data_IF_496421244518
#
_entry.id   IF_496421244518
#
_cell.length_a   1.000
_cell.length_b   1.000
_cell.length_c   1.000
_cell.angle_alpha   90.00
_cell.angle_beta   90.00
_cell.angle_gamma   90.00
#
_symmetry.space_group_name_H-M   'P 1'
#
loop_
_entity.id
_entity.type
_entity.pdbx_description
1 polymer ?
#
# COMPACT_ATOMS: atom_id res chain seq x y z
N UNK A 1 -1.93 -7.11 10.73
CA UNK A 1 -1.56 -5.91 11.65
C UNK A 1 -2.55 -4.85 11.59
N UNK A 2 -3.03 -3.84 12.98
CA UNK A 2 -3.61 -3.51 13.00
C UNK A 2 -2.66 -1.75 12.52
N UNK A 3 -3.22 -1.07 11.70
CA UNK A 3 -2.67 -0.17 11.71
C UNK A 3 -4.15 1.25 12.14
N UNK A 4 -3.11 2.26 12.80
CA UNK A 4 -3.85 3.50 12.99
C UNK A 4 -4.36 4.26 12.17
N UNK A 5 -3.83 5.01 10.88
CA UNK A 5 -4.37 5.56 9.48
C UNK A 5 -4.45 4.80 8.71
N UNK A 6 -4.24 3.91 8.16
CA UNK A 6 -4.05 3.21 7.02
C UNK A 6 -4.60 1.66 6.97
N UNK A 7 -5.88 1.41 6.39
CA UNK A 7 -5.56 -0.12 5.66
C UNK A 7 -5.60 -0.90 4.79
N UNK A 8 -5.20 -1.85 4.50
CA UNK A 8 -4.67 -2.73 3.53
C UNK A 8 -5.82 -3.26 2.49
N UNK A 9 -6.52 -3.65 1.59
CA UNK A 9 -7.40 -4.12 0.96
C UNK A 9 -7.05 -4.78 -0.52
N UNK A 10 -6.82 -6.00 -0.17
CA UNK A 10 -6.38 -6.98 -1.95
C UNK A 10 -7.15 -6.66 -3.02
N UNK A 11 -7.15 -6.20 -3.91
CA UNK A 11 -7.98 -5.72 -4.67
C UNK A 11 -8.06 -6.39 -6.56
N UNK A 12 -6.50 -7.48 -6.25
CA UNK A 12 -6.50 -8.85 -7.10
C UNK A 12 -5.00 -9.31 -7.32
N UNK A 13 -5.03 -10.20 -8.17
CA UNK A 13 -3.74 -10.67 -8.71
C UNK A 13 -2.88 -10.87 -9.94
N UNK A 14 -1.83 -10.79 -9.86
CA UNK A 14 -1.50 -11.25 -12.06
C UNK A 14 -1.82 -12.83 -12.13
N UNK A 15 -1.64 -13.60 -11.57
CA UNK A 15 -1.52 -15.04 -10.80
C UNK A 15 -0.35 -15.34 -10.47
N UNK A 16 0.86 -14.20 -10.54
CA UNK A 16 2.07 -14.69 -9.66
C UNK A 16 2.06 -13.89 -8.23
N UNK A 17 1.42 -12.57 -8.54
CA UNK A 17 1.48 -11.92 -7.24
C UNK A 17 0.67 -10.92 -7.20
N UNK A 18 0.15 -10.51 -6.16
CA UNK A 18 -0.78 -9.96 -5.64
C UNK A 18 -0.80 -8.22 -5.65
N UNK A 19 -1.96 -7.74 -5.68
CA UNK A 19 -2.20 -6.42 -5.72
C UNK A 19 -2.89 -5.85 -4.99
N UNK A 20 -2.45 -4.45 -4.03
CA UNK A 20 -3.01 -4.46 -2.39
C UNK A 20 -3.48 -3.22 -2.23
N UNK A 21 -4.61 -2.26 -2.14
CA UNK A 21 -5.00 -0.60 -1.95
C UNK A 21 -4.54 -0.20 -0.61
N UNK A 22 -3.88 0.64 -0.37
CA UNK A 22 -3.75 1.49 0.67
C UNK A 22 -4.95 2.37 1.06
N UNK A 23 -5.66 2.33 2.00
CA UNK A 23 -6.86 3.01 1.81
C UNK A 23 -6.34 4.11 3.13
N UNK A 24 -7.19 5.35 3.21
CA UNK A 24 -7.22 6.14 4.54
C UNK A 24 -8.06 5.82 5.20
N UNK A 25 -7.94 5.33 6.38
CA UNK A 25 -9.33 5.03 7.38
C UNK A 25 -9.76 6.07 7.56
N UNK A 26 -9.88 7.07 7.69
CA UNK A 26 -10.80 8.40 7.85
C UNK A 26 -11.51 8.82 7.20
N UNK A 27 -11.42 8.38 5.41
CA UNK A 27 -11.77 8.77 4.64
C UNK A 27 -12.13 8.02 3.39
N UNK A 28 -12.12 6.79 3.38
CA UNK A 28 -11.71 5.31 2.58
C UNK A 28 -11.14 5.73 1.35
N UNK A 29 -10.26 6.97 1.20
CA UNK A 29 -9.97 7.23 0.07
C UNK A 29 -8.69 6.50 -0.23
N UNK A 30 -8.29 6.35 -1.61
CA UNK A 30 -7.11 5.24 -2.05
C UNK A 30 -5.78 6.11 -1.94
N UNK A 31 -4.90 5.70 -1.11
CA UNK A 31 -3.80 6.85 -1.02
C UNK A 31 -2.67 5.97 -1.75
N UNK A 32 -2.62 4.97 -2.36
CA UNK A 32 -1.36 3.96 -3.44
C UNK A 32 -1.63 2.89 -3.49
N UNK A 33 -0.95 2.19 -4.36
CA UNK A 33 -1.00 0.54 -3.94
C UNK A 33 0.47 -0.30 -4.08
N UNK A 34 0.63 -1.09 -3.44
CA UNK A 34 1.58 -2.02 -3.13
C UNK A 34 1.09 -3.18 -4.18
N UNK A 35 2.22 -2.99 -5.17
CA UNK A 35 2.18 -4.08 -6.40
C UNK A 35 3.78 -4.26 -6.41
N UNK A 36 3.69 -5.89 -7.00
CA UNK A 36 5.29 -6.32 -7.27
C UNK A 36 5.69 -5.28 -8.96
N UNK A 37 6.43 -4.59 -8.29
CA UNK A 37 7.77 -3.31 -9.44
C UNK A 37 8.89 -5.09 -10.02
N UNK A 38 8.54 -5.04 -11.29
CA UNK A 38 9.30 -6.21 -12.34
C UNK A 38 10.96 -5.49 -12.43
N UNK A 39 10.94 -4.28 -12.62
CA UNK A 39 12.46 -4.19 -12.56
C UNK A 39 13.31 -3.87 -11.09
N UNK A 40 12.34 -3.98 -10.17
CA UNK A 40 13.59 -4.34 -9.04
C UNK A 40 12.54 -5.61 -8.09
N UNK A 41 12.10 -6.27 -8.55
CA UNK A 41 11.82 -7.51 -8.34
C UNK A 41 11.37 -7.38 -7.17
N UNK A 42 10.65 -6.49 -6.73
CA UNK A 42 9.79 -6.66 -5.34
C UNK A 42 8.87 -5.70 -5.60
N UNK A 43 7.98 -5.57 -4.36
CA UNK A 43 6.87 -5.34 -3.60
C UNK A 43 7.60 -3.68 -3.28
N UNK A 44 6.68 -2.86 -3.53
CA UNK A 44 7.04 -1.21 -4.15
C UNK A 44 5.82 -0.96 -3.93
N UNK A 45 5.74 0.38 -2.85
CA UNK A 45 4.31 0.79 -2.66
C UNK A 45 4.54 2.21 -3.89
N UNK A 46 3.67 2.48 -4.59
CA UNK A 46 3.38 3.04 -5.56
C UNK A 46 2.18 4.58 -4.76
N UNK A 47 2.03 5.37 -4.24
CA UNK A 47 1.72 6.53 -3.85
C UNK A 47 0.97 7.43 -4.74
N UNK A 48 -0.35 7.69 -4.71
CA UNK A 48 -1.32 8.73 -5.58
C UNK A 48 -0.46 9.79 -5.66
N UNK A 49 -0.73 10.67 -6.69
CA UNK A 49 0.13 11.73 -6.78
C UNK A 49 -0.29 13.18 -5.40
N UNK A 50 0.75 13.63 -4.79
CA UNK A 50 0.36 14.73 -3.62
C UNK A 50 -0.12 13.47 -2.39
N UNK A 51 0.32 12.66 -2.34
CA UNK A 51 0.02 11.70 -0.88
C UNK A 51 1.35 11.91 -0.26
N UNK A 52 1.54 11.85 1.32
CA UNK A 52 2.14 12.63 2.31
C UNK A 52 1.96 11.12 3.18
N UNK A 53 3.15 10.86 3.15
CA UNK A 53 3.37 9.64 4.65
C UNK A 53 4.10 10.03 5.98
N UNK A 54 3.39 10.09 6.99
CA UNK A 54 3.97 9.90 8.26
C UNK A 54 5.32 8.58 8.62
N UNK A 55 5.50 9.01 9.83
CA UNK A 55 6.52 7.68 10.21
C UNK A 55 5.94 6.69 10.47
N UNK A 56 4.47 6.71 11.13
CA UNK A 56 3.66 5.35 11.39
C UNK A 56 3.40 5.01 10.16
N UNK A 57 2.43 5.86 8.77
CA UNK A 57 2.22 5.31 7.55
C UNK A 57 3.19 4.56 6.93
N UNK A 58 4.15 4.96 6.79
CA UNK A 58 5.98 4.47 6.34
C UNK A 58 6.12 3.11 6.76
N UNK A 59 6.04 3.29 8.26
CA UNK A 59 6.27 1.70 8.97
C UNK A 59 5.17 0.58 8.64
N UNK A 60 4.09 1.36 8.90
CA UNK A 60 2.96 0.08 8.87
C UNK A 60 3.08 -0.64 7.02
N UNK A 61 3.50 0.41 5.82
CA UNK A 61 3.68 0.04 4.63
C UNK A 61 4.58 -1.20 4.51
N UNK A 62 5.92 -0.72 5.33
CA UNK A 62 7.08 -1.41 5.06
C UNK A 62 7.19 -2.74 5.93
N UNK A 63 6.10 -2.97 7.08
CA UNK A 63 6.08 -3.84 7.43
C UNK A 63 4.64 -5.04 7.15
N UNK A 64 3.70 -4.51 6.28
CA UNK A 64 2.55 -5.44 5.64
C UNK A 64 3.34 -6.03 4.77
N UNK A 65 4.63 -6.39 4.32
CA UNK A 65 4.73 -7.71 3.05
C UNK A 65 6.16 -7.97 3.70
#
# INVERSE_FOLDING_TARGET
>A
MNSRYIEFSKIGDTGKTEIWDVLSKSSGYILGEIRWYGPWRQYCFSPVANSVFNNTCMSDIQNFI
#
